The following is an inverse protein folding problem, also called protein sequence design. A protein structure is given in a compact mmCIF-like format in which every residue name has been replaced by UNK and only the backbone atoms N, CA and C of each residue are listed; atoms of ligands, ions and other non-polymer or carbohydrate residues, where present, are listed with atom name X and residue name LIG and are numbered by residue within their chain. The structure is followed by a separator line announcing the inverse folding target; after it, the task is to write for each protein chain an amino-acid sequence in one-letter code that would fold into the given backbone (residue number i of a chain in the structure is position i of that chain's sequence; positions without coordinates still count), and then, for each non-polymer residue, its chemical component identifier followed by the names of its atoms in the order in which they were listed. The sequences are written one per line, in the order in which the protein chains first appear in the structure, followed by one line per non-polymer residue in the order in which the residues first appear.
data_IF_712877051958
#
_entry.id   IF_712877051958
#
_cell.length_a   1.000
_cell.length_b   1.000
_cell.length_c   1.000
_cell.angle_alpha   90.00
_cell.angle_beta   90.00
_cell.angle_gamma   90.00
#
_symmetry.space_group_name_H-M   'P 1'
#
loop_
_entity.id
_entity.type
_entity.pdbx_description
1 polymer ?
#
# COMPACT_ATOMS: atom_id res chain seq x y z
N UNK A 1 42.34 16.92 -38.77
CA UNK A 1 42.21 15.72 -39.46
C UNK A 1 43.50 14.65 -40.19
N UNK A 2 44.87 13.85 -39.38
CA UNK A 2 44.60 13.65 -37.87
C UNK A 2 45.93 12.76 -38.22
N UNK A 3 47.13 13.62 -37.30
CA UNK A 3 48.53 13.40 -37.50
C UNK A 3 48.61 12.02 -36.97
N UNK A 4 47.66 11.71 -35.52
CA UNK A 4 47.90 10.77 -34.97
C UNK A 4 47.54 9.40 -35.66
N UNK A 5 46.33 9.32 -36.72
CA UNK A 5 45.99 8.04 -37.53
C UNK A 5 47.00 7.87 -38.61
N UNK A 6 47.71 9.44 -39.13
CA UNK A 6 49.23 8.25 -40.30
C UNK A 6 50.03 8.00 -38.88
N UNK A 7 50.20 8.99 -38.01
CA UNK A 7 51.22 8.03 -36.52
C UNK A 7 51.41 6.42 -36.73
N UNK A 8 50.12 6.37 -36.63
CA UNK A 8 49.70 4.92 -36.14
C UNK A 8 49.93 4.19 -37.06
N UNK A 9 49.27 4.54 -38.46
CA UNK A 9 49.54 3.67 -39.51
C UNK A 9 50.70 3.51 -39.85
N UNK A 10 51.36 4.40 -39.83
CA UNK A 10 53.17 4.32 -40.34
C UNK A 10 54.00 3.19 -39.29
N UNK A 11 53.17 2.94 -38.22
CA UNK A 11 54.47 2.64 -36.63
C UNK A 11 53.03 1.16 -36.88
N UNK A 12 52.46 0.64 -37.17
CA UNK A 12 51.61 0.16 -37.13
C UNK A 12 52.53 -1.79 -37.51
N UNK A 13 52.76 -1.53 -37.98
CA UNK A 13 54.12 -2.85 -38.27
C UNK A 13 55.12 -3.17 -36.77
N UNK A 14 55.53 -1.79 -36.15
CA UNK A 14 56.20 -1.81 -35.25
C UNK A 14 55.86 -2.75 -33.69
N UNK A 15 53.95 -1.81 -33.86
CA UNK A 15 53.38 -2.68 -32.56
C UNK A 15 52.98 -3.80 -32.89
N UNK A 16 52.88 -4.60 -33.89
CA UNK A 16 52.82 -5.99 -34.67
C UNK A 16 53.50 -7.04 -34.75
N UNK A 17 55.01 -6.39 -34.58
CA UNK A 17 56.15 -7.51 -34.33
C UNK A 17 56.69 -7.44 -33.31
N UNK A 18 56.74 -5.96 -32.47
CA UNK A 18 57.42 -5.70 -30.99
C UNK A 18 56.47 -6.96 -30.38
N UNK A 19 57.41 -7.92 -29.60
CA UNK A 19 56.86 -8.59 -28.37
C UNK A 19 56.17 -8.17 -27.40
N UNK A 20 55.55 -7.53 -27.12
CA UNK A 20 54.91 -6.93 -25.70
C UNK A 20 56.04 -7.38 -24.38
N UNK A 21 56.66 -6.42 -24.08
CA UNK A 21 57.34 -7.21 -22.62
C UNK A 21 56.69 -7.56 -21.41
N UNK A 22 57.20 -9.06 -21.53
CA UNK A 22 56.89 -9.47 -20.04
C UNK A 22 56.44 -8.54 -18.69
N UNK A 23 57.19 -7.39 -18.67
CA UNK A 23 56.88 -6.27 -17.87
C UNK A 23 55.69 -5.95 -18.10
N UNK A 24 55.04 -5.50 -19.15
CA UNK A 24 54.02 -4.61 -19.57
C UNK A 24 52.86 -5.64 -19.08
N UNK A 25 52.90 -7.04 -19.46
CA UNK A 25 51.90 -7.76 -18.99
C UNK A 25 51.69 -7.97 -17.36
N UNK A 26 52.87 -7.78 -16.91
CA UNK A 26 52.92 -8.34 -15.46
C UNK A 26 52.55 -6.56 -14.68
N UNK A 27 52.86 -5.18 -15.10
CA UNK A 27 52.34 -3.80 -14.79
C UNK A 27 50.92 -4.12 -14.91
N UNK A 28 50.15 -4.93 -16.14
CA UNK A 28 48.57 -4.52 -16.39
C UNK A 28 48.01 -5.47 -15.76
N UNK A 29 48.62 -6.70 -15.74
CA UNK A 29 47.87 -7.58 -14.58
C UNK A 29 47.83 -7.03 -12.81
N UNK A 30 48.98 -6.63 -12.68
CA UNK A 30 49.01 -5.60 -11.19
C UNK A 30 47.39 -4.47 -10.75
N UNK A 31 47.53 -3.88 -12.32
CA UNK A 31 46.81 -3.13 -12.14
C UNK A 31 44.96 -3.32 -12.32
N UNK A 32 45.24 -4.46 -13.12
CA UNK A 32 43.70 -4.98 -13.17
C UNK A 32 43.53 -5.98 -11.40
N UNK A 33 44.41 -6.81 -10.67
CA UNK A 33 44.26 -6.94 -9.41
C UNK A 33 43.94 -6.06 -8.74
N UNK A 34 44.56 -5.03 -9.00
CA UNK A 34 44.50 -3.94 -7.63
C UNK A 34 43.26 -3.24 -8.28
N UNK A 35 42.29 -3.02 -9.07
CA UNK A 35 41.01 -2.22 -9.69
C UNK A 35 40.33 -3.53 -8.97
N UNK A 36 40.07 -4.82 -9.16
CA UNK A 36 38.93 -6.04 -8.59
C UNK A 36 38.74 -6.23 -7.57
N UNK A 37 39.64 -6.16 -6.49
CA UNK A 37 39.73 -6.31 -4.95
C UNK A 37 39.04 -4.96 -3.94
N UNK A 38 39.65 -3.52 -4.63
CA UNK A 38 38.75 -2.82 -3.72
C UNK A 38 37.34 -2.38 -3.93
N UNK A 39 37.02 -2.75 -5.09
CA UNK A 39 35.46 -2.65 -5.34
C UNK A 39 34.48 -3.84 -5.21
N UNK A 40 34.82 -4.59 -5.43
CA UNK A 40 33.65 -5.76 -4.96
C UNK A 40 33.27 -6.28 -3.52
N UNK A 41 34.35 -6.20 -3.06
CA UNK A 41 34.33 -6.75 -1.05
C UNK A 41 33.87 -5.87 -0.20
N UNK A 42 33.40 -4.38 -1.24
CA UNK A 42 32.74 -3.51 -0.17
C UNK A 42 31.33 -3.17 -0.90
N UNK A 43 31.56 -3.29 -1.94
CA UNK A 43 29.88 -3.16 -2.73
C UNK A 43 29.01 -4.24 -2.04
N UNK A 44 29.36 -5.44 -1.79
CA UNK A 44 28.93 -6.84 -1.51
C UNK A 44 28.21 -6.30 0.17
N UNK A 45 29.18 -6.28 1.20
CA UNK A 45 28.91 -6.32 1.97
C UNK A 45 27.88 -4.89 2.64
N UNK A 46 28.15 -3.56 1.63
CA UNK A 46 26.86 -2.92 1.79
C UNK A 46 25.65 -3.10 0.90
N UNK A 47 25.60 -4.17 -0.10
CA UNK A 47 24.45 -4.81 -0.97
C UNK A 47 23.93 -5.37 0.49
N UNK A 48 24.34 -6.67 0.94
CA UNK A 48 23.53 -7.19 2.49
C UNK A 48 23.21 -6.47 3.23
N UNK A 49 24.01 -5.62 3.81
CA UNK A 49 23.35 -4.44 4.93
C UNK A 49 22.27 -4.12 4.04
N UNK A 50 21.77 -3.48 3.03
CA UNK A 50 20.89 -2.78 2.37
C UNK A 50 19.61 -3.85 2.21
N UNK A 51 19.98 -5.30 1.72
CA UNK A 51 18.90 -6.00 2.02
C UNK A 51 18.56 -6.44 3.05
N UNK A 52 19.30 -6.45 4.52
CA UNK A 52 18.97 -6.63 5.34
C UNK A 52 18.35 -5.63 5.99
N UNK A 53 18.74 -4.36 5.65
CA UNK A 53 17.46 -3.34 6.49
C UNK A 53 16.31 -3.21 5.47
N UNK A 54 16.09 -3.57 4.23
CA UNK A 54 15.33 -3.19 3.89
C UNK A 54 14.59 -4.52 4.03
N UNK A 55 14.37 -5.47 4.49
CA UNK A 55 13.82 -6.52 5.11
C UNK A 55 13.73 -6.40 5.85
N UNK A 56 14.32 -6.09 7.21
CA UNK A 56 13.74 -5.35 8.35
C UNK A 56 12.68 -4.07 8.71
N UNK A 57 12.75 -3.44 7.55
CA UNK A 57 11.77 -2.12 6.87
C UNK A 57 10.52 -2.92 6.67
N UNK A 58 10.47 -3.72 5.59
CA UNK A 58 9.18 -4.64 5.50
C UNK A 58 8.72 -5.44 6.41
N UNK A 59 9.82 -6.20 7.53
CA UNK A 59 9.32 -6.92 8.40
C UNK A 59 8.44 -6.20 9.84
N UNK A 60 9.27 -4.51 10.11
CA UNK A 60 9.08 -3.60 10.78
C UNK A 60 7.45 -3.19 10.12
N UNK A 61 7.40 -2.68 8.97
CA UNK A 61 6.23 -2.09 8.18
C UNK A 61 5.06 -3.12 8.16
N UNK A 62 5.38 -4.32 7.87
CA UNK A 62 4.10 -5.64 8.10
C UNK A 62 3.94 -5.51 9.84
N UNK A 63 5.03 -5.67 10.47
CA UNK A 63 4.56 -6.30 11.92
C UNK A 63 4.17 -4.75 12.64
N UNK A 64 4.57 -3.32 12.37
CA UNK A 64 4.06 -2.13 12.54
C UNK A 64 2.16 -2.50 12.02
N UNK A 65 2.27 -2.60 10.77
CA UNK A 65 0.45 -2.47 10.61
C UNK A 65 -0.08 -3.66 11.47
N UNK A 66 0.75 -4.35 11.83
CA UNK A 66 0.04 -5.51 12.94
C UNK A 66 -0.24 -4.63 14.48
N UNK A 67 0.75 -4.30 14.76
CA UNK A 67 1.15 -4.27 16.43
C UNK A 67 0.74 -2.13 16.29
N UNK A 68 0.76 -1.62 14.80
CA UNK A 68 0.25 0.01 15.37
C UNK A 68 -0.94 -0.26 14.46
N UNK A 69 -2.30 0.01 14.97
CA UNK A 69 -3.27 0.83 14.05
C UNK A 69 -2.70 1.33 12.83
N UNK A 70 -3.46 1.61 12.02
CA UNK A 70 -2.81 2.06 10.61
C UNK A 70 -2.77 3.56 11.22
N UNK A 71 -1.83 4.32 10.85
CA UNK A 71 -1.72 6.06 10.84
C UNK A 71 -2.63 6.63 9.79
N UNK A 72 -3.22 5.75 9.05
CA UNK A 72 -4.10 6.13 7.74
C UNK A 72 -5.29 5.59 8.02
N UNK A 73 -5.89 4.65 9.38
CA UNK A 73 -6.74 4.88 9.56
C UNK A 73 -7.52 5.62 10.24
N UNK A 74 -8.04 6.79 9.94
CA UNK A 74 -8.88 8.07 10.75
C UNK A 74 -10.05 7.02 10.48
N UNK A 75 -10.35 5.77 10.87
CA UNK A 75 -11.68 5.26 11.48
C UNK A 75 -11.33 5.23 12.66
N UNK A 76 -12.27 5.97 13.64
CA UNK A 76 -11.99 5.65 15.19
C UNK A 76 -12.52 4.23 15.69
N UNK A 77 -11.45 4.05 16.63
CA UNK A 77 -11.91 2.41 17.35
C UNK A 77 -13.56 2.14 17.32
N UNK A 78 -13.59 1.20 16.37
CA UNK A 78 -15.14 0.80 16.49
C UNK A 78 -15.77 1.27 17.15
N UNK A 79 -16.73 2.09 17.20
CA UNK A 79 -17.86 2.83 18.22
C UNK A 79 -18.58 2.34 19.17
N UNK A 80 -18.84 0.94 18.48
CA UNK A 80 -19.70 0.17 19.44
C UNK A 80 -18.69 -1.71 19.79
N UNK A 81 -17.59 -1.56 19.93
CA UNK A 81 -16.78 -2.34 21.14
C UNK A 81 -17.18 -3.19 21.67
N UNK A 82 -18.44 -2.61 22.69
CA UNK A 82 -19.19 -4.02 22.87
C UNK A 82 -20.23 -5.23 22.15
N UNK A 83 -19.74 -4.85 20.75
CA UNK A 83 -20.87 -5.61 19.53
C UNK A 83 -22.55 -5.29 19.81
N UNK A 84 -23.27 -4.62 20.25
CA UNK A 84 -24.15 -4.30 20.12
C UNK A 84 -24.82 -3.96 18.78
N UNK A 85 -25.87 -4.67 18.10
CA UNK A 85 -26.02 -4.23 16.50
C UNK A 85 -27.10 -2.92 16.91
N UNK A 86 -27.75 -2.73 17.97
CA UNK A 86 -28.07 -1.31 18.43
C UNK A 86 -27.35 -0.30 18.14
N UNK A 87 -26.20 -0.36 18.76
CA UNK A 87 -25.34 0.29 18.46
C UNK A 87 -24.85 0.87 17.24
N UNK A 88 -24.39 0.22 16.30
CA UNK A 88 -24.44 0.13 15.41
C UNK A 88 -25.38 0.59 13.81
N UNK A 89 -26.43 0.71 14.74
CA UNK A 89 -28.20 0.91 14.17
C UNK A 89 -28.26 2.36 14.43
N UNK A 90 -27.59 2.38 15.58
CA UNK A 90 -27.73 4.47 15.56
C UNK A 90 -27.07 4.73 14.82
N UNK A 91 -25.60 4.28 15.18
CA UNK A 91 -24.67 5.18 14.14
C UNK A 91 -25.08 4.81 12.69
N UNK A 92 -25.73 4.06 12.35
CA UNK A 92 -26.19 4.19 10.42
C UNK A 92 -27.11 5.94 10.71
N UNK A 93 -27.49 5.29 11.59
CA UNK A 93 -28.74 6.74 11.50
C UNK A 93 -28.42 8.26 11.90
N UNK A 94 -26.98 8.31 12.37
CA UNK A 94 -26.83 9.55 12.54
C UNK A 94 -25.09 9.62 11.71
N UNK A 95 -25.00 8.84 10.99
CA UNK A 95 -24.23 9.25 9.59
C UNK A 95 -25.19 9.56 8.91
N UNK A 96 -26.29 8.79 8.47
CA UNK A 96 -27.08 9.11 7.50
C UNK A 96 -27.60 10.46 7.64
N UNK A 97 -28.02 11.25 8.47
CA UNK A 97 -28.61 12.43 9.15
C UNK A 97 -27.33 13.29 8.83
N UNK A 98 -26.32 13.13 9.05
CA UNK A 98 -24.97 13.92 8.24
C UNK A 98 -24.45 13.68 6.79
N UNK A 99 -24.53 12.74 6.21
CA UNK A 99 -24.35 12.44 4.71
C UNK A 99 -25.37 13.74 3.94
N UNK A 100 -26.67 13.54 4.60
CA UNK A 100 -27.70 14.31 4.12
C UNK A 100 -27.72 15.87 4.32
N UNK A 101 -26.89 16.46 5.40
CA UNK A 101 -26.59 17.54 5.65
C UNK A 101 -25.60 18.28 4.85
N UNK A 102 -24.38 17.26 4.81
CA UNK A 102 -23.10 17.89 4.15
C UNK A 102 -23.17 17.76 2.48
N UNK A 103 -24.47 16.60 1.80
CA UNK A 103 -24.39 16.99 0.75
C UNK A 103 -25.08 18.04 0.11
N UNK A 104 -25.84 18.65 0.87
CA UNK A 104 -26.39 20.34 0.32
C UNK A 104 -25.29 21.38 -0.31
N UNK A 105 -24.58 20.87 -0.34
CA UNK A 105 -23.51 22.19 -0.82
C UNK A 105 -23.30 21.14 -2.04
N UNK A 106 -23.26 20.05 -2.24
CA UNK A 106 -22.56 19.31 -3.49
C UNK A 106 -23.67 19.93 -4.69
N UNK A 107 -22.90 19.95 -5.62
CA UNK A 107 -23.70 19.82 -7.38
C UNK A 107 -24.45 18.57 -7.34
N UNK A 108 -25.86 18.98 -7.72
CA UNK A 108 -27.29 18.38 -7.91
C UNK A 108 -26.93 16.54 -8.60
N UNK A 109 -26.38 16.31 -8.88
CA UNK A 109 -26.40 14.88 -9.72
C UNK A 109 -24.90 13.93 -8.63
N UNK A 110 -24.28 14.83 -8.10
CA UNK A 110 -23.45 14.11 -7.11
C UNK A 110 -24.49 13.77 -5.53
N UNK A 111 -25.37 14.88 -5.93
CA UNK A 111 -26.42 14.71 -4.16
C UNK A 111 -27.09 13.45 -4.59
N UNK A 112 -27.73 13.86 -5.94
CA UNK A 112 -28.77 12.82 -6.01
C UNK A 112 -28.29 11.19 -5.58
N UNK A 113 -27.22 10.74 -6.79
CA UNK A 113 -26.07 9.28 -6.47
C UNK A 113 -26.17 9.33 -4.75
N UNK A 114 -25.60 10.43 -4.33
CA UNK A 114 -24.98 9.77 -2.83
C UNK A 114 -26.69 9.77 -1.96
N UNK A 115 -27.63 9.82 -2.08
CA UNK A 115 -28.86 10.11 -1.60
C UNK A 115 -29.84 8.82 -2.02
N UNK A 116 -29.32 8.34 -3.41
CA UNK A 116 -30.15 6.70 -3.55
C UNK A 116 -29.31 5.93 -2.98
N UNK A 117 -28.08 6.00 -3.34
CA UNK A 117 -26.98 4.63 -2.24
C UNK A 117 -27.30 4.59 -0.79
N UNK A 118 -27.63 6.16 -0.16
CA UNK A 118 -27.94 5.96 1.56
C UNK A 118 -29.66 5.64 0.95
N UNK A 119 -30.58 5.63 0.90
CA UNK A 119 -31.59 5.36 0.57
C UNK A 119 -31.70 3.34 0.84
N UNK A 120 -30.32 2.85 -0.20
CA UNK A 120 -30.09 1.45 -0.33
C UNK A 120 -29.66 0.99 0.77
N UNK A 121 -28.72 1.72 1.61
CA UNK A 121 -28.19 0.70 2.89
C UNK A 121 -28.38 0.99 3.93
N UNK A 122 -29.78 2.52 3.75
CA UNK A 122 -30.34 2.40 5.45
C UNK A 122 -31.75 1.13 5.68
N UNK A 123 -31.52 0.35 5.92
CA UNK A 123 -32.79 -0.23 6.26
C UNK A 123 -34.17 0.45 6.47
N UNK A 124 -34.75 0.42 5.99
CA UNK A 124 -36.19 0.67 6.05
C UNK A 124 -37.05 0.12 7.13
N UNK A 125 -37.02 0.60 8.11
CA UNK A 125 -37.50 0.48 9.59
C UNK A 125 -38.60 -0.71 9.51
N UNK A 126 -39.20 -0.91 8.19
CA UNK A 126 -40.46 -1.75 8.08
C UNK A 126 -39.81 -3.45 9.04
N UNK A 127 -38.45 -4.08 9.13
CA UNK A 127 -38.71 -5.07 9.04
C UNK A 127 -36.70 -5.31 9.73
N UNK A 128 -36.83 -5.52 10.81
CA UNK A 128 -35.40 -6.24 11.04
C UNK A 128 -34.51 -7.36 10.66
N UNK A 129 -33.62 -7.12 10.67
CA UNK A 129 -32.98 -8.09 9.77
C UNK A 129 -33.37 -9.54 10.49
N UNK A 130 -32.94 -9.50 11.76
CA UNK A 130 -33.97 -10.41 12.81
C UNK A 130 -34.44 -10.69 12.30
N UNK A 131 -35.63 -10.67 11.69
CA UNK A 131 -37.49 -11.25 11.06
C UNK A 131 -36.73 -11.62 9.83
N UNK A 132 -35.86 -11.87 9.49
CA UNK A 132 -35.55 -12.14 7.81
C UNK A 132 -34.42 -13.44 8.03
N UNK A 133 -34.37 -14.07 9.17
CA UNK A 133 -33.68 -15.07 9.74
C UNK A 133 -34.17 -16.46 10.02
N UNK A 134 -33.99 -17.46 9.33
CA UNK A 134 -34.68 -18.52 9.09
C UNK A 134 -34.36 -19.33 11.12
N UNK A 135 -35.69 -19.88 11.36
CA UNK A 135 -36.22 -20.01 12.89
C UNK A 135 -35.65 -21.51 13.31
N UNK A 136 -34.71 -22.11 12.34
CA UNK A 136 -33.53 -23.21 12.93
C UNK A 136 -32.78 -22.44 13.63
N UNK A 137 -31.85 -21.12 13.33
CA UNK A 137 -30.85 -20.86 13.82
C UNK A 137 -30.67 -20.57 15.12
N UNK A 138 -29.49 -20.92 15.82
CA UNK A 138 -29.48 -20.43 17.38
C UNK A 138 -29.18 -19.05 17.78
N UNK A 139 -29.94 -18.89 18.89
CA UNK A 139 -29.88 -17.22 19.46
C UNK A 139 -28.56 -16.78 19.24
N UNK A 140 -27.68 -17.14 19.43
CA UNK A 140 -25.87 -17.23 19.54
C UNK A 140 -25.78 -16.54 18.62
N UNK A 141 -26.19 -17.51 17.31
CA UNK A 141 -25.68 -17.06 16.02
C UNK A 141 -26.29 -16.26 15.35
N UNK A 142 -27.89 -16.10 15.40
CA UNK A 142 -28.71 -14.93 14.67
C UNK A 142 -28.41 -13.60 15.50
N UNK A 143 -27.87 -13.30 16.96
CA UNK A 143 -26.97 -12.12 17.37
C UNK A 143 -25.77 -12.04 16.61
N UNK A 144 -24.67 -12.56 16.59
CA UNK A 144 -23.77 -12.90 15.67
C UNK A 144 -24.05 -12.68 14.26
N UNK A 145 -25.09 -12.52 13.43
CA UNK A 145 -25.04 -12.08 12.30
C UNK A 145 -26.16 -10.94 12.46
N UNK A 146 -26.46 -10.72 13.22
CA UNK A 146 -27.62 -9.28 13.54
C UNK A 146 -26.30 -8.01 13.37
N UNK A 147 -25.45 -8.22 14.59
CA UNK A 147 -24.17 -7.32 14.55
C UNK A 147 -23.32 -7.40 13.62
N UNK A 148 -23.05 -8.48 12.80
CA UNK A 148 -22.30 -8.31 11.13
C UNK A 148 -22.99 -7.61 10.24
N UNK A 149 -24.18 -7.83 10.22
CA UNK A 149 -25.06 -7.45 8.73
C UNK A 149 -25.03 -6.02 9.42
N UNK A 150 -25.68 -5.27 10.62
CA UNK A 150 -25.28 -3.93 10.89
C UNK A 150 -24.17 -3.38 11.04
N UNK A 151 -22.67 -4.00 11.05
CA UNK A 151 -21.69 -3.55 11.28
C UNK A 151 -20.91 -3.10 9.57
N UNK A 152 -21.61 -4.62 8.68
CA UNK A 152 -20.87 -4.03 7.15
C UNK A 152 -21.79 -3.16 6.52
N UNK A 153 -23.06 -2.53 7.09
CA UNK A 153 -24.46 -1.04 6.57
C UNK A 153 -23.61 0.06 6.88
N UNK A 154 -22.91 0.01 8.42
CA UNK A 154 -21.88 0.95 8.98
C UNK A 154 -20.70 1.03 8.32
N UNK A 155 -19.96 -0.01 7.74
CA UNK A 155 -18.89 0.76 7.11
C UNK A 155 -19.07 1.28 5.94
N UNK A 156 -20.00 0.58 5.12
CA UNK A 156 -20.50 1.10 3.74
C UNK A 156 -20.88 2.79 3.98
N UNK A 157 -21.12 3.05 5.04
CA UNK A 157 -22.11 4.35 5.08
C UNK A 157 -20.86 5.40 5.40
N UNK A 158 -19.26 4.45 6.01
CA UNK A 158 -18.79 5.50 6.38
C UNK A 158 -17.93 5.74 5.26
N UNK A 159 -17.46 4.75 4.14
CA UNK A 159 -17.58 5.02 2.81
C UNK A 159 -18.07 6.38 1.91
N UNK A 160 -19.54 6.21 1.74
CA UNK A 160 -20.02 7.09 1.03
C UNK A 160 -19.83 8.82 1.98
N UNK A 161 -19.82 8.72 3.40
CA UNK A 161 -19.45 9.72 4.11
C UNK A 161 -18.14 10.63 3.42
N UNK A 162 -17.34 9.98 3.38
CA UNK A 162 -15.79 10.00 2.74
C UNK A 162 -15.91 10.51 1.31
N UNK A 163 -17.10 10.31 0.61
CA UNK A 163 -17.25 11.10 -1.00
C UNK A 163 -17.92 12.32 -1.09
N UNK A 164 -18.30 13.13 0.44
CA UNK A 164 -18.80 13.99 0.83
C UNK A 164 -18.16 15.13 0.99
N UNK A 165 -17.11 14.86 1.49
CA UNK A 165 -15.58 15.25 1.86
C UNK A 165 -14.53 15.80 0.59
N UNK A 166 -15.17 15.07 -0.16
CA UNK A 166 -14.13 15.23 -1.93
C UNK A 166 -14.73 16.37 -2.45
N UNK A 167 -14.76 17.88 -2.31
CA UNK A 167 -14.66 18.95 -2.70
C UNK A 167 -13.23 19.14 -3.84
#
# INVERSE_FOLDING_TARGET
MDKLKSFIQDNKTLFETESLSQEHEKRFMERLAKSQSIKKFRTYKYLIYISSAALLIVVLAIGLRFLKEDPLAVFPSDPCRDGSHICYYNQIRKLSSRIEYDSRNLPEYKRQEIIMNIQSLVPSSAHEFSDMLPADISDKEADRLNIEYYKQLYEGMKEIASLTNQT
#
